data_IF_413686425445
#
_entry.id   IF_413686425445
#
_cell.length_a   1.000
_cell.length_b   1.000
_cell.length_c   1.000
_cell.angle_alpha   90.00
_cell.angle_beta   90.00
_cell.angle_gamma   90.00
#
_symmetry.space_group_name_H-M   'P 1'
#
loop_
_entity.id
_entity.type
_entity.pdbx_description
1 polymer ?
#
# COMPACT_ATOMS: atom_id res chain seq x y z
N UNK A 1 18.41 20.41 10.92
CA UNK A 1 17.71 19.92 10.27
C UNK A 1 17.31 17.93 9.78
N UNK A 2 16.35 17.32 11.07
CA UNK A 2 16.46 15.98 11.08
C UNK A 2 16.84 15.14 9.59
N UNK A 3 17.73 14.43 9.63
CA UNK A 3 18.35 13.40 8.38
C UNK A 3 16.62 12.99 7.61
N UNK A 4 16.02 12.86 6.19
CA UNK A 4 15.33 12.38 5.96
C UNK A 4 14.89 10.54 6.09
N UNK A 5 14.23 10.41 6.55
CA UNK A 5 14.26 8.47 6.51
C UNK A 5 14.06 8.39 4.75
N UNK A 6 14.96 7.01 4.85
CA UNK A 6 14.64 6.70 3.21
C UNK A 6 14.07 5.28 2.71
N UNK A 7 12.72 5.57 2.38
CA UNK A 7 11.92 4.05 1.92
C UNK A 7 12.53 3.11 0.86
N UNK A 8 12.72 2.10 0.48
CA UNK A 8 13.19 1.40 -0.68
C UNK A 8 11.82 1.22 -1.83
N UNK A 9 11.61 1.69 -2.44
CA UNK A 9 10.34 1.03 -3.18
C UNK A 9 9.12 1.61 -3.10
N UNK A 10 8.55 2.35 -3.96
CA UNK A 10 7.25 2.90 -3.63
C UNK A 10 5.71 1.48 -4.23
N UNK A 11 6.03 0.70 -3.56
CA UNK A 11 5.03 -0.11 -3.45
C UNK A 11 4.19 -0.07 -2.26
N UNK A 12 2.95 -1.01 -2.25
CA UNK A 12 2.17 -0.85 -0.99
C UNK A 12 2.40 -0.32 0.35
N UNK A 13 3.44 -1.56 0.55
CA UNK A 13 3.61 -0.87 1.78
C UNK A 13 4.56 0.73 2.23
N UNK A 14 5.34 0.11 1.25
CA UNK A 14 6.39 2.16 1.37
C UNK A 14 5.29 3.14 1.19
N UNK A 15 4.45 3.14 0.09
CA UNK A 15 3.66 4.52 0.27
C UNK A 15 2.27 4.36 1.70
N UNK A 16 2.43 3.61 2.22
CA UNK A 16 1.70 3.29 3.54
C UNK A 16 2.40 3.62 4.06
N UNK A 17 3.73 3.38 4.60
CA UNK A 17 4.27 3.72 5.56
C UNK A 17 5.00 5.71 5.28
N UNK A 18 5.17 5.92 3.59
CA UNK A 18 4.93 7.37 3.86
C UNK A 18 3.88 8.04 4.75
N UNK A 19 2.61 7.64 4.21
CA UNK A 19 1.52 8.42 4.61
C UNK A 19 1.32 8.33 6.25
N UNK A 20 1.81 7.03 6.90
CA UNK A 20 2.29 7.45 8.38
C UNK A 20 2.98 8.44 8.60
N UNK A 21 4.11 8.58 8.22
CA UNK A 21 5.15 9.67 8.43
C UNK A 21 4.88 10.83 8.20
N UNK A 22 4.56 11.07 7.13
CA UNK A 22 3.66 12.56 6.33
C UNK A 22 2.56 12.91 7.84
N UNK A 23 1.89 12.13 7.81
CA UNK A 23 1.20 12.26 9.08
C UNK A 23 1.65 12.88 10.18
N UNK A 24 3.02 12.24 10.80
CA UNK A 24 3.36 13.07 11.83
C UNK A 24 4.71 13.88 11.87
N UNK A 25 3.88 14.28 10.62
CA UNK A 25 5.77 15.12 10.41
C UNK A 25 6.80 14.95 10.37
N UNK A 26 7.27 13.88 10.10
CA UNK A 26 8.79 13.06 9.67
C UNK A 26 9.27 13.06 8.47
N UNK A 27 10.20 13.71 8.47
CA UNK A 27 10.79 13.79 6.51
C UNK A 27 11.50 12.72 6.28
N UNK A 28 10.26 12.23 5.04
CA UNK A 28 11.19 11.13 4.17
C UNK A 28 10.85 11.89 2.91
N UNK A 29 12.14 10.11 2.35
CA UNK A 29 11.70 10.47 0.92
C UNK A 29 11.73 9.05 0.48
N UNK A 30 10.85 8.38 -0.97
CA UNK A 30 10.48 7.19 -1.40
C UNK A 30 11.80 7.07 -3.08
N UNK A 31 12.43 6.08 -2.67
CA UNK A 31 13.17 5.47 -3.99
C UNK A 31 12.70 4.57 -4.73
N UNK A 32 12.42 5.04 -6.09
CA UNK A 32 11.40 3.93 -6.92
C UNK A 32 12.22 3.44 -7.98
N UNK A 33 12.59 2.28 -7.77
CA UNK A 33 13.57 1.97 -9.59
C UNK A 33 12.75 2.13 -11.11
N UNK A 34 11.94 2.11 -10.50
CA UNK A 34 11.00 2.19 -11.84
C UNK A 34 10.49 3.83 -12.09
N UNK A 35 10.35 4.13 -13.36
CA UNK A 35 10.22 5.14 -14.15
C UNK A 35 8.53 5.72 -13.83
N UNK A 36 7.54 4.59 -13.57
CA UNK A 36 6.44 4.74 -13.08
C UNK A 36 5.55 3.67 -12.31
N UNK A 37 4.55 3.73 -12.24
CA UNK A 37 3.23 2.80 -11.54
C UNK A 37 3.31 1.82 -13.14
N UNK A 38 3.75 0.64 -12.76
CA UNK A 38 3.15 -0.43 -13.58
C UNK A 38 1.78 -0.78 -13.44
N UNK A 39 1.03 -0.72 -14.33
CA UNK A 39 0.18 -1.50 -14.49
C UNK A 39 -0.23 -2.82 -14.68
N UNK A 40 -0.71 -3.86 -13.51
CA UNK A 40 -1.27 -4.95 -13.41
C UNK A 40 -2.43 -5.00 -13.74
N UNK A 41 -2.95 -5.96 -15.04
CA UNK A 41 -4.36 -5.65 -15.18
C UNK A 41 -4.84 -6.97 -14.13
N UNK A 42 -6.09 -7.14 -13.43
CA UNK A 42 -7.04 -8.38 -13.34
C UNK A 42 -6.14 -8.95 -11.69
N UNK A 43 -5.62 -8.44 -11.60
CA UNK A 43 -4.77 -8.45 -10.02
C UNK A 43 -5.82 -7.73 -8.80
N UNK A 44 -6.19 -8.76 -8.03
CA UNK A 44 -6.87 -8.17 -6.78
C UNK A 44 -6.72 -8.35 -5.62
N UNK A 45 -7.05 -7.48 -4.79
CA UNK A 45 -6.89 -7.84 -3.34
C UNK A 45 -8.21 -7.25 -2.47
N UNK A 46 -8.75 -8.53 -1.69
CA UNK A 46 -9.49 -8.55 -0.08
C UNK A 46 -8.81 -7.94 1.34
N UNK A 47 -10.05 -7.29 1.14
CA UNK A 47 -9.13 -5.92 2.21
C UNK A 47 -10.53 -6.16 3.19
N UNK A 48 -9.98 -6.42 4.78
CA UNK A 48 -10.65 -6.76 6.29
C UNK A 48 -11.06 -5.37 6.39
N UNK A 49 -12.00 -5.45 7.12
CA UNK A 49 -12.79 -4.76 8.05
C UNK A 49 -11.89 -3.41 8.93
N UNK A 50 -10.91 -4.01 9.11
CA UNK A 50 -9.82 -3.30 10.09
C UNK A 50 -8.68 -2.64 8.55
N UNK A 51 -8.54 -2.99 7.97
CA UNK A 51 -7.77 -2.92 7.09
C UNK A 51 -8.77 -1.52 6.36
N UNK A 52 -10.01 -1.68 6.37
CA UNK A 52 -10.00 -0.64 5.36
C UNK A 52 -10.40 0.98 6.66
N UNK A 53 -10.78 0.81 7.87
CA UNK A 53 -10.73 1.64 8.97
C UNK A 53 -9.04 2.11 9.42
N UNK A 54 -8.20 1.42 8.99
CA UNK A 54 -6.60 1.94 8.73
C UNK A 54 -6.25 2.74 7.76
N UNK A 55 -6.92 2.58 6.45
CA UNK A 55 -6.57 3.27 5.19
C UNK A 55 -7.22 4.72 5.40
N UNK A 56 -8.58 4.19 5.51
CA UNK A 56 -9.62 5.80 5.96
C UNK A 56 -9.33 6.70 6.82
N UNK A 57 -8.48 6.11 7.67
CA UNK A 57 -7.65 6.96 9.13
C UNK A 57 -6.67 7.63 8.90
N UNK A 58 -5.78 7.10 7.42
CA UNK A 58 -4.74 7.77 6.74
C UNK A 58 -5.34 8.76 6.24
N UNK A 59 -5.72 8.62 5.60
CA UNK A 59 -6.67 9.24 4.84
C UNK A 59 -8.00 9.12 3.93
N UNK A 60 -9.07 10.09 4.62
CA UNK A 60 -10.51 9.90 3.97
C UNK A 60 -11.21 9.94 2.78
N UNK A 61 -10.31 10.19 1.86
CA UNK A 61 -9.87 10.67 0.93
C UNK A 61 -9.88 9.04 -0.03
N UNK A 62 -9.35 8.02 0.71
CA UNK A 62 -9.20 6.77 0.01
C UNK A 62 -10.25 6.08 -0.18
N UNK A 63 -11.83 6.30 0.93
CA UNK A 63 -12.52 5.89 0.92
C UNK A 63 -13.21 4.45 0.08
N UNK A 64 -12.38 3.91 0.84
CA UNK A 64 -12.57 2.12 0.18
C UNK A 64 -14.07 1.61 -0.12
N UNK A 65 -14.88 1.82 0.52
CA UNK A 65 -16.38 1.74 0.74
C UNK A 65 -17.05 2.26 -0.83
N UNK A 66 -16.52 3.20 -1.76
CA UNK A 66 -17.06 3.80 -2.66
C UNK A 66 -16.58 3.11 -3.86
N UNK A 67 -15.77 2.95 -4.06
CA UNK A 67 -15.39 1.89 -5.02
C UNK A 67 -14.37 0.50 -5.24
N UNK A 68 -14.46 -0.10 -4.05
CA UNK A 68 -13.81 -1.58 -3.66
C UNK A 68 -15.66 -2.68 -3.38
N UNK A 69 -15.23 -3.78 -4.05
CA UNK A 69 -16.65 -4.11 -4.01
C UNK A 69 -17.15 -5.34 -2.59
N UNK A 70 -18.20 -4.84 -2.03
CA UNK A 70 -18.63 -5.78 -0.84
C UNK A 70 -19.23 -7.21 -1.26
N UNK A 71 -18.13 -8.32 -0.36
CA UNK A 71 -18.28 -9.61 -0.08
C UNK A 71 -18.77 -10.03 1.16
N UNK A 72 -20.45 -10.13 0.93
CA UNK A 72 -20.67 -10.79 2.47
C UNK A 72 -20.74 -12.31 2.80
N UNK A 73 -20.30 -13.29 1.83
CA UNK A 73 -20.13 -14.74 1.99
C UNK A 73 -18.85 -14.92 1.50
N UNK A 74 -18.01 -16.00 1.81
CA UNK A 74 -16.83 -16.38 1.09
C UNK A 74 -16.71 -17.80 1.66
N UNK A 75 -16.68 -18.76 1.29
CA UNK A 75 -16.88 -20.67 1.39
C UNK A 75 -14.97 -20.78 0.44
N UNK A 76 -14.56 -21.80 1.85
CA UNK A 76 -13.03 -22.10 1.36
C UNK A 76 -13.59 -23.73 1.02
N UNK A 77 -12.80 -24.34 0.32
CA UNK A 77 -12.96 -26.02 -0.74
C UNK A 77 -11.36 -25.92 -0.56
N UNK A 78 -11.10 -27.52 0.03
CA UNK A 78 -10.64 -28.27 -0.23
C UNK A 78 -10.46 -29.52 -0.79
N UNK A 79 -10.09 -30.03 -1.70
CA UNK A 79 -10.39 -31.53 -2.89
C UNK A 79 -11.50 -30.99 -2.58
N UNK A 80 -12.38 -30.45 -3.44
CA UNK A 80 -13.58 -30.44 -3.41
C UNK A 80 -14.65 -30.20 -2.28
N UNK A 81 -13.94 -30.20 -1.42
CA UNK A 81 -15.11 -30.29 -0.18
C UNK A 81 -15.08 -28.93 0.95
N UNK A 82 -16.12 -28.98 0.93
CA UNK A 82 -16.40 -27.23 1.29
C UNK A 82 -16.13 -27.62 3.25
N UNK A 83 -14.56 -26.91 4.07
CA UNK A 83 -14.14 -26.86 4.62
C UNK A 83 -14.56 -25.90 5.99
N UNK A 84 -14.50 -24.66 4.94
CA UNK A 84 -14.97 -23.12 5.84
C UNK A 84 -16.02 -22.27 4.90
N UNK A 85 -17.38 -21.69 5.80
CA UNK A 85 -17.79 -20.95 5.30
C UNK A 85 -17.55 -19.74 6.36
N UNK A 86 -17.62 -18.33 5.67
CA UNK A 86 -17.22 -16.77 5.96
C UNK A 86 -18.51 -16.57 5.79
N UNK A 87 -19.78 -16.18 6.52
CA UNK A 87 -20.96 -15.51 5.94
C UNK A 87 -21.06 -14.38 7.26
N UNK A 88 -21.48 -13.10 6.60
CA UNK A 88 -22.48 -11.87 7.77
C UNK A 88 -23.57 -11.88 7.43
N UNK A 89 -24.44 -12.20 8.19
CA UNK A 89 -26.03 -11.74 7.89
C UNK A 89 -26.14 -10.08 8.39
N UNK A 90 -26.79 -9.84 7.17
CA UNK A 90 -27.58 -8.39 7.21
C UNK A 90 -26.05 -7.61 6.17
N UNK A 91 -26.70 -6.08 6.72
CA UNK A 91 -25.55 -5.02 6.23
C UNK A 91 -23.67 -5.64 6.19
N UNK A 92 -23.56 -6.46 7.17
CA UNK A 92 -22.06 -6.62 7.33
C UNK A 92 -21.46 -7.02 6.49
N UNK A 93 -20.88 -7.19 6.09
CA UNK A 93 -19.47 -7.95 4.44
C UNK A 93 -18.23 -8.33 5.48
N UNK A 94 -18.05 -9.62 5.10
CA UNK A 94 -16.80 -10.39 5.39
C UNK A 94 -15.75 -9.80 4.94
N UNK A 95 -15.75 -8.77 3.24
CA UNK A 95 -14.74 -8.15 3.36
C UNK A 95 -14.60 -7.27 2.04
N UNK A 96 -14.09 -6.23 1.31
CA UNK A 96 -14.04 -5.74 0.19
C UNK A 96 -12.96 -6.11 -0.46
N UNK A 97 -13.07 -6.34 -2.14
CA UNK A 97 -12.93 -6.65 -3.13
C UNK A 97 -12.32 -5.77 -4.09
N UNK A 98 -11.35 -5.17 -4.01
CA UNK A 98 -10.35 -3.94 -4.92
C UNK A 98 -9.57 -4.30 -5.73
N UNK A 99 -9.51 -3.55 -7.04
CA UNK A 99 -8.02 -3.93 -8.02
C UNK A 99 -7.15 -3.34 -7.35
N UNK A 100 -5.94 -4.11 -7.26
CA UNK A 100 -4.71 -3.60 -6.47
C UNK A 100 -4.18 -2.12 -7.09
N UNK A 101 -4.08 -2.09 -8.76
CA UNK A 101 -3.98 -0.94 -8.91
C UNK A 101 -4.43 -0.16 -8.48
N UNK A 102 -5.88 0.15 -8.32
CA UNK A 102 -6.43 1.49 -8.15
C UNK A 102 -6.44 1.93 -6.26
N UNK A 103 -6.15 0.47 -5.64
CA UNK A 103 -5.42 1.19 -4.55
C UNK A 103 -3.95 1.45 -4.69
N UNK A 104 -3.28 1.22 -5.38
CA UNK A 104 -1.81 1.74 -5.37
C UNK A 104 -1.83 2.97 -5.66
N UNK A 105 -2.39 3.31 -6.69
CA UNK A 105 -2.50 4.56 -7.85
C UNK A 105 -3.20 5.47 -6.40
N UNK A 106 -3.96 5.52 -5.94
CA UNK A 106 -4.63 6.21 -4.55
C UNK A 106 -3.71 6.53 -3.73
N UNK A 107 -3.01 5.32 -3.26
CA UNK A 107 -1.31 5.48 -2.19
C UNK A 107 -0.66 6.76 -2.73
N UNK A 108 -0.40 6.11 -3.87
CA UNK A 108 0.81 7.19 -4.55
C UNK A 108 0.34 8.52 -4.57
N UNK A 109 -0.67 8.94 -5.20
CA UNK A 109 -0.86 10.31 -4.73
C UNK A 109 -1.20 11.13 -3.67
N UNK A 110 -1.09 10.55 -2.37
CA UNK A 110 -0.96 10.44 -1.46
C UNK A 110 0.60 11.10 -0.65
N UNK A 111 1.40 10.58 -1.72
CA UNK A 111 2.84 10.77 -1.15
C UNK A 111 3.56 11.21 -2.54
N UNK A 112 3.52 11.18 -3.54
CA UNK A 112 3.88 11.82 -4.22
C UNK A 112 4.65 12.32 -5.16
N UNK A 113 4.62 13.35 -4.34
CA UNK A 113 6.24 14.84 -3.99
C UNK A 113 7.25 14.16 -3.10
N UNK A 114 7.37 13.19 -2.64
CA UNK A 114 8.07 12.42 -1.71
C UNK A 114 8.59 11.32 -2.61
N UNK A 115 8.12 10.86 -3.77
CA UNK A 115 8.52 9.53 -4.21
C UNK A 115 9.63 10.15 -5.81
N UNK A 116 10.77 9.69 -5.66
CA UNK A 116 11.79 9.77 -6.57
C UNK A 116 12.03 8.58 -7.89
N UNK A 117 11.58 8.92 -8.66
CA UNK A 117 11.43 7.65 -9.92
C UNK A 117 12.58 7.57 -10.57
N UNK A 118 12.83 6.41 -11.11
CA UNK A 118 14.09 5.96 -11.83
C UNK A 118 14.99 6.36 -10.70
N UNK A 119 14.62 5.59 -9.26
CA UNK A 119 16.22 5.73 -8.69
C UNK A 119 16.14 4.42 -7.93
N UNK A 120 17.39 3.85 -8.11
CA UNK A 120 17.71 2.41 -7.55
C UNK A 120 18.78 2.82 -6.53
N UNK A 121 18.45 2.26 -5.21
CA UNK A 121 19.53 1.62 -3.94
C UNK A 121 20.35 0.52 -4.88
N UNK A 122 21.44 1.25 -5.05
CA UNK A 122 22.61 0.78 -5.28
C UNK A 122 23.70 -0.44 -3.77
N UNK A 123 23.60 0.79 -3.16
CA UNK A 123 24.65 0.46 -1.54
C UNK A 123 24.23 0.85 -0.63
N UNK A 124 24.12 0.33 0.85
CA UNK A 124 24.18 1.35 1.80
C UNK A 124 25.98 0.86 2.20
N UNK A 125 26.21 1.98 2.65
CA UNK A 125 27.55 2.53 3.26
C UNK A 125 27.11 3.22 4.81
N UNK A 126 28.15 2.01 5.76
CA UNK A 126 28.17 2.54 7.25
C UNK A 126 26.83 1.92 7.61
N UNK A 127 27.06 0.99 8.95
CA UNK A 127 25.99 0.71 9.74
C UNK A 127 25.57 1.40 10.35
N UNK A 128 26.35 2.50 10.89
CA UNK A 128 26.27 3.30 12.64
C UNK A 128 25.37 4.79 11.35
N UNK A 129 25.75 5.40 10.21
CA UNK A 129 25.21 6.27 10.09
C UNK A 129 24.94 5.90 8.50
N UNK A 130 24.07 5.16 7.91
CA UNK A 130 23.97 4.54 6.53
C UNK A 130 23.98 5.72 6.01
N UNK A 131 24.73 5.49 4.59
CA UNK A 131 24.37 6.17 3.22
C UNK A 131 23.97 5.62 2.03
N UNK A 132 22.93 6.24 1.79
CA UNK A 132 22.33 5.27 0.62
C UNK A 132 22.78 5.87 -0.48
N UNK A 133 23.29 4.76 -1.09
CA UNK A 133 23.97 5.47 -3.17
C UNK A 133 23.16 4.42 -3.74
N UNK A 134 22.50 5.71 -4.74
CA UNK A 134 22.01 5.22 -6.13
C UNK A 134 22.71 5.38 -7.11
N UNK A 135 21.92 5.40 -8.05
CA UNK A 135 22.19 5.18 -9.67
C UNK A 135 22.63 6.03 -10.10
N UNK A 136 21.78 7.54 -9.38
CA UNK A 136 22.20 9.05 -9.84
C UNK A 136 23.38 9.87 -9.50
N UNK A 137 23.23 9.07 -8.01
CA UNK A 137 24.31 9.95 -6.71
C UNK A 137 25.41 9.21 -6.28
#
# INVERSE_FOLDING_TARGET
MSKPIVIAGAGIIGCLLGMILKKRDIPFVILEKNKKLKKIPFRTVALTKDTILFLNSLDKKIDINRWATPVSKMELYQNHDLTMTLDKNGNDKVTSICLLYDLHEKLIKNVEKNIKWDEEIIDLKTPDNPIVQTNKN
#
